data_IF_472229908545
#
_entry.id   IF_472229908545
#
_cell.length_a   1.000
_cell.length_b   1.000
_cell.length_c   1.000
_cell.angle_alpha   90.00
_cell.angle_beta   90.00
_cell.angle_gamma   90.00
#
_symmetry.space_group_name_H-M   'P 1'
#
loop_
_entity.id
_entity.type
_entity.pdbx_description
1 polymer ?
#
# COMPACT_ATOMS: atom_id res chain seq x y z
N UNK A 1 18.46 10.53 19.27
CA UNK A 1 17.13 9.46 18.63
C UNK A 1 17.46 9.42 17.03
N UNK A 2 17.07 8.10 17.20
CA UNK A 2 16.73 7.60 15.71
C UNK A 2 15.84 8.32 14.80
N UNK A 3 15.36 8.89 14.13
CA UNK A 3 14.32 9.84 13.40
C UNK A 3 13.80 8.38 13.16
N UNK A 4 12.59 8.37 13.44
CA UNK A 4 11.31 7.60 13.33
C UNK A 4 10.61 8.05 11.69
N UNK A 5 12.01 8.33 10.54
CA UNK A 5 11.50 9.11 8.95
C UNK A 5 12.17 8.01 8.09
N UNK A 6 11.78 7.79 7.45
CA UNK A 6 12.94 7.18 5.89
C UNK A 6 13.41 8.75 5.59
N UNK A 7 14.75 8.98 4.97
CA UNK A 7 15.60 9.67 4.52
C UNK A 7 14.79 10.38 3.53
N UNK A 8 14.78 11.82 3.53
CA UNK A 8 14.50 12.52 2.34
C UNK A 8 15.19 12.86 1.65
N UNK A 9 15.17 13.19 0.34
CA UNK A 9 15.85 13.13 -0.89
C UNK A 9 15.32 13.81 -2.23
N UNK A 10 15.79 14.45 -2.66
CA UNK A 10 15.63 15.08 -4.10
C UNK A 10 14.24 14.46 -4.49
N UNK A 11 14.24 13.32 -4.91
CA UNK A 11 13.35 12.35 -5.68
C UNK A 11 12.15 12.55 -4.91
N UNK A 12 12.21 11.94 -3.53
CA UNK A 12 10.82 12.17 -2.72
C UNK A 12 10.08 13.23 -2.46
N UNK A 13 10.90 14.07 -2.14
CA UNK A 13 10.62 15.96 -1.58
C UNK A 13 9.55 15.95 -2.32
N UNK A 14 8.02 16.37 -1.84
CA UNK A 14 7.13 16.71 -2.03
C UNK A 14 7.08 18.74 -2.47
N UNK A 15 7.11 18.46 -3.41
CA UNK A 15 7.18 20.26 -3.87
C UNK A 15 5.96 20.99 -4.20
N UNK A 16 4.81 20.26 -4.57
CA UNK A 16 3.03 20.68 -4.48
C UNK A 16 2.40 20.23 -3.51
N UNK A 17 2.08 21.27 -2.61
CA UNK A 17 1.36 20.97 -1.54
C UNK A 17 2.27 20.43 -0.12
N UNK A 18 3.07 20.69 0.02
CA UNK A 18 4.17 20.01 1.19
C UNK A 18 3.57 19.81 2.56
N UNK A 19 2.83 20.53 2.96
CA UNK A 19 2.26 20.50 4.34
C UNK A 19 1.13 18.82 4.07
N UNK A 20 0.86 18.41 3.04
CA UNK A 20 0.37 17.46 2.70
C UNK A 20 1.52 15.96 2.93
N UNK A 21 2.60 16.29 3.11
CA UNK A 21 3.90 15.10 3.16
C UNK A 21 3.98 14.47 4.62
N UNK A 22 3.97 13.37 4.61
CA UNK A 22 4.83 12.77 5.85
C UNK A 22 5.70 11.65 5.01
N UNK A 23 6.53 11.69 6.03
CA UNK A 23 8.15 10.49 6.22
C UNK A 23 8.29 9.48 6.86
N UNK A 24 6.94 9.38 7.77
CA UNK A 24 7.44 9.15 9.33
C UNK A 24 6.93 6.97 8.42
N UNK A 25 7.74 6.44 9.80
CA UNK A 25 7.54 4.88 8.86
C UNK A 25 6.15 4.39 9.43
N UNK A 26 5.49 4.86 10.66
CA UNK A 26 3.64 4.24 10.96
C UNK A 26 3.00 4.81 9.84
N UNK A 27 3.03 6.00 9.02
CA UNK A 27 2.01 6.57 7.89
C UNK A 27 2.74 5.88 6.62
N UNK A 28 3.82 5.43 6.27
CA UNK A 28 4.22 4.60 5.21
C UNK A 28 3.77 3.46 5.16
N UNK A 29 4.39 2.62 6.38
CA UNK A 29 3.93 1.47 6.77
C UNK A 29 2.32 1.24 6.54
N UNK A 30 1.67 2.07 7.33
CA UNK A 30 -0.04 1.97 7.10
C UNK A 30 -0.36 2.29 5.37
N UNK A 31 0.03 2.94 4.89
CA UNK A 31 -0.32 2.69 3.61
C UNK A 31 -0.50 1.57 2.76
N UNK A 32 1.32 1.61 2.78
CA UNK A 32 1.73 -0.18 1.81
C UNK A 32 0.84 -1.37 2.37
N UNK A 33 0.75 -1.33 3.69
CA UNK A 33 0.14 -2.92 4.52
C UNK A 33 -1.16 -2.87 3.93
N UNK A 34 -1.94 -1.81 4.20
CA UNK A 34 -3.75 -1.30 3.71
C UNK A 34 -3.84 -1.38 2.43
N UNK A 35 -2.84 -1.51 1.19
CA UNK A 35 -3.58 -1.23 0.30
C UNK A 35 -3.31 -2.34 -0.63
N UNK A 36 -4.68 -3.55 -0.98
CA UNK A 36 -4.45 -4.53 -0.96
C UNK A 36 -3.74 -5.10 -2.29
N UNK A 37 -2.86 -4.10 -3.43
CA UNK A 37 -2.51 -4.12 -4.66
C UNK A 37 -1.32 -3.15 -4.76
N UNK A 38 -0.19 -3.45 -4.39
CA UNK A 38 0.79 -2.43 -4.90
C UNK A 38 1.24 -2.28 -6.28
N UNK A 39 1.50 -1.34 -6.58
CA UNK A 39 2.35 -1.29 -8.02
C UNK A 39 3.88 -0.81 -8.19
N UNK A 40 4.10 -1.99 -8.54
CA UNK A 40 6.08 -1.93 -8.74
C UNK A 40 6.45 -2.00 -9.65
N UNK A 41 7.16 -0.79 -9.60
CA UNK A 41 8.00 -0.55 -11.20
C UNK A 41 9.11 -0.27 -11.42
N UNK A 42 9.77 -0.68 -12.20
CA UNK A 42 11.10 -0.87 -12.42
C UNK A 42 11.53 -0.22 -14.49
N UNK A 43 12.98 -0.16 -14.02
CA UNK A 43 13.00 -0.32 -15.80
C UNK A 43 13.76 -1.28 -16.63
N UNK A 44 13.25 -1.81 -17.43
CA UNK A 44 13.22 -3.22 -18.44
C UNK A 44 14.38 -2.48 -19.25
N UNK A 45 16.10 -3.01 -19.26
CA UNK A 45 16.74 -2.62 -20.24
C UNK A 45 16.18 -3.01 -21.62
N UNK A 46 15.68 -3.83 -21.68
CA UNK A 46 15.03 -4.07 -23.18
C UNK A 46 13.58 -3.94 -23.40
N UNK A 47 13.20 -3.27 -22.79
CA UNK A 47 12.21 -2.21 -23.25
C UNK A 47 12.15 -0.69 -22.66
N UNK A 48 11.66 0.40 -24.09
CA UNK A 48 11.82 1.58 -23.75
C UNK A 48 11.08 2.06 -22.52
N UNK A 49 9.77 1.62 -22.19
CA UNK A 49 8.89 1.70 -21.39
C UNK A 49 9.39 1.11 -19.82
N UNK A 50 9.25 2.18 -18.57
CA UNK A 50 8.81 1.48 -17.61
C UNK A 50 8.00 0.69 -17.31
N UNK A 51 8.38 -0.43 -16.70
CA UNK A 51 7.35 -2.15 -16.63
C UNK A 51 6.71 -1.33 -15.13
N UNK A 52 4.98 -1.70 -14.87
CA UNK A 52 4.98 -1.64 -13.38
C UNK A 52 3.80 -3.06 -13.33
N UNK A 53 4.11 -3.80 -12.27
CA UNK A 53 3.07 -4.79 -12.15
C UNK A 53 2.75 -4.32 -10.80
N UNK A 54 1.07 -4.79 -11.22
CA UNK A 54 0.42 -5.30 -9.76
C UNK A 54 0.69 -6.44 -8.91
N UNK A 55 1.10 -6.12 -7.78
CA UNK A 55 1.53 -7.34 -6.97
C UNK A 55 0.78 -7.42 -5.38
N UNK A 56 0.95 -8.74 -4.87
CA UNK A 56 0.75 -8.43 -3.46
C UNK A 56 2.15 -8.41 -2.66
N UNK A 57 2.00 -7.81 -1.68
CA UNK A 57 3.23 -7.68 -0.67
C UNK A 57 2.91 -6.78 0.51
N UNK A 58 4.09 -6.32 1.62
CA UNK A 58 3.90 -5.93 2.69
C UNK A 58 5.22 -5.63 3.41
N UNK A 59 5.21 -4.66 4.32
CA UNK A 59 6.46 -4.35 5.10
C UNK A 59 6.54 -5.45 5.89
N UNK A 60 7.70 -5.73 6.22
CA UNK A 60 8.40 -7.08 7.32
C UNK A 60 9.86 -6.20 7.63
N UNK A 61 9.78 -6.79 8.61
CA UNK A 61 12.02 -6.75 9.00
C UNK A 61 12.02 -8.39 9.68
N UNK A 62 12.87 -9.25 8.67
CA UNK A 62 13.00 -10.63 9.00
C UNK A 62 14.11 -10.62 9.65
N UNK A 63 15.63 -9.38 10.13
CA UNK A 63 16.42 -9.62 10.63
C UNK A 63 15.86 -8.91 12.25
N UNK A 64 15.14 -8.03 12.48
CA UNK A 64 14.68 -7.76 13.44
C UNK A 64 13.43 -7.85 13.79
N UNK A 65 12.31 -9.38 14.17
CA UNK A 65 11.28 -9.16 14.11
C UNK A 65 10.17 -8.93 15.03
N UNK A 66 11.33 -7.93 16.49
CA UNK A 66 10.24 -7.83 17.30
C UNK A 66 10.70 -6.32 17.45
N UNK A 67 11.21 -5.55 16.37
CA UNK A 67 11.17 -4.32 16.41
C UNK A 67 9.59 -3.65 16.18
N UNK A 68 9.50 -2.32 16.93
CA UNK A 68 8.35 -1.85 16.28
C UNK A 68 8.46 -1.08 15.57
N UNK A 69 7.23 -1.33 14.01
CA UNK A 69 7.18 -1.55 12.73
C UNK A 69 7.18 0.40 12.67
N UNK A 70 6.73 1.00 13.96
CA UNK A 70 6.33 2.35 13.72
C UNK A 70 7.52 3.51 14.33
N UNK A 71 8.20 2.86 14.55
CA UNK A 71 9.54 3.19 15.15
C UNK A 71 10.72 2.81 14.39
N UNK A 72 10.83 1.98 13.20
CA UNK A 72 11.91 1.06 12.76
C UNK A 72 11.96 1.24 11.06
N UNK A 73 12.64 1.18 10.31
CA UNK A 73 13.09 1.08 9.16
C UNK A 73 11.96 -0.48 8.96
N UNK A 74 11.63 -0.97 7.70
CA UNK A 74 11.12 -2.08 7.54
C UNK A 74 10.84 -1.95 5.83
N UNK A 75 11.90 -3.67 5.39
CA UNK A 75 12.13 -3.71 3.86
C UNK A 75 10.46 -4.38 3.36
N UNK A 76 10.22 -4.06 1.91
CA UNK A 76 8.99 -4.43 1.44
C UNK A 76 9.05 -5.64 0.97
N UNK A 77 8.18 -6.83 1.21
CA UNK A 77 8.24 -8.25 0.61
C UNK A 77 7.03 -8.27 -0.25
N UNK A 78 7.67 -8.50 -1.67
CA UNK A 78 6.55 -8.91 -2.48
C UNK A 78 6.48 -10.19 -3.09
N UNK A 79 5.84 -10.68 -3.65
CA UNK A 79 5.21 -12.02 -4.21
C UNK A 79 5.31 -11.85 -5.75
N UNK A 80 6.03 -13.27 -6.30
CA UNK A 80 5.94 -13.57 -7.72
C UNK A 80 6.42 -14.61 -8.50
N UNK A 81 5.67 -14.81 -9.47
CA UNK A 81 6.10 -15.92 -10.02
C UNK A 81 7.99 -15.95 -10.86
N UNK A 82 8.69 -17.00 -10.26
CA UNK A 82 9.82 -17.63 -10.44
C UNK A 82 10.24 -16.81 -11.75
N UNK A 83 9.89 -16.59 -12.81
CA UNK A 83 10.30 -16.87 -14.73
C UNK A 83 9.18 -15.04 -14.66
N UNK A 84 9.37 -14.67 -13.85
CA UNK A 84 9.09 -13.09 -13.64
C UNK A 84 10.29 -12.24 -14.20
N UNK A 85 10.28 -11.78 -15.53
CA UNK A 85 11.75 -10.88 -15.93
C UNK A 85 12.30 -9.76 -14.49
N UNK A 86 11.45 -9.26 -13.53
CA UNK A 86 11.81 -8.80 -12.29
C UNK A 86 12.89 -9.43 -11.38
N UNK A 87 12.50 -11.19 -11.46
CA UNK A 87 13.15 -12.13 -10.49
C UNK A 87 14.82 -12.17 -11.12
N UNK A 88 14.68 -12.06 -12.51
CA UNK A 88 16.23 -12.49 -13.38
C UNK A 88 16.90 -11.38 -12.91
N UNK A 89 16.59 -10.06 -13.21
CA UNK A 89 17.29 -8.78 -12.48
C UNK A 89 17.44 -8.69 -11.27
N UNK A 90 16.99 -9.13 -10.87
CA UNK A 90 17.42 -9.36 -8.92
C UNK A 90 17.66 -10.01 -8.76
N UNK A 91 18.45 -11.29 -9.50
CA UNK A 91 19.71 -11.82 -9.46
C UNK A 91 21.05 -11.42 -9.24
N UNK A 92 21.10 -10.96 -10.80
CA UNK A 92 22.68 -10.42 -11.16
C UNK A 92 22.78 -9.09 -10.32
N UNK A 93 21.77 -8.29 -9.47
CA UNK A 93 22.00 -7.01 -8.94
C UNK A 93 22.47 -6.17 -10.29
N UNK A 94 22.03 -4.70 -9.81
CA UNK A 94 22.23 -3.44 -10.65
C UNK A 94 23.97 -3.76 -10.79
N UNK A 95 24.18 -2.89 -11.60
CA UNK A 95 26.01 -2.97 -12.03
C UNK A 95 26.61 -2.13 -10.60
N UNK A 96 25.82 -1.68 -9.25
CA UNK A 96 26.30 -1.36 -8.49
C UNK A 96 26.21 -2.21 -7.07
N UNK A 97 25.75 -3.34 -7.48
CA UNK A 97 25.52 -4.47 -6.77
C UNK A 97 24.43 -4.38 -5.44
N UNK A 98 24.24 -3.80 -5.41
CA UNK A 98 22.64 -3.17 -4.55
C UNK A 98 21.66 -3.57 -5.04
N UNK A 99 21.15 -4.32 -5.92
CA UNK A 99 20.14 -5.22 -6.11
C UNK A 99 19.21 -4.45 -7.74
N UNK A 100 18.20 -4.77 -7.70
CA UNK A 100 17.28 -4.38 -8.78
C UNK A 100 16.65 -2.93 -8.49
N UNK A 101 16.51 -1.75 -9.20
CA UNK A 101 16.32 -0.42 -8.88
C UNK A 101 14.85 -0.33 -8.62
N UNK A 102 13.78 -0.49 -8.12
CA UNK A 102 12.21 -0.41 -7.98
C UNK A 102 11.51 0.64 -7.11
N UNK A 103 10.59 1.64 -7.55
CA UNK A 103 9.86 2.00 -6.93
C UNK A 103 8.69 1.29 -6.50
N UNK A 104 7.94 1.79 -5.67
CA UNK A 104 7.00 0.80 -5.39
C UNK A 104 5.66 1.65 -4.62
N UNK A 105 4.56 1.56 -5.17
CA UNK A 105 3.28 3.01 -4.64
C UNK A 105 2.05 2.17 -4.71
N UNK A 106 1.63 2.61 -3.53
CA UNK A 106 0.79 2.52 -2.62
C UNK A 106 -0.54 3.64 -2.63
N UNK A 107 -1.72 3.32 -3.32
CA UNK A 107 -2.95 4.33 -2.85
C UNK A 107 -4.47 4.34 -3.08
N UNK A 108 -5.01 4.85 -1.89
CA UNK A 108 -6.00 4.93 -1.50
C UNK A 108 -6.60 6.42 -1.96
N UNK A 109 -7.95 5.82 -2.20
CA UNK A 109 -9.01 7.24 -2.75
C UNK A 109 -9.98 7.27 -1.01
N UNK A 110 -10.23 7.85 -0.51
CA UNK A 110 -11.04 8.19 0.50
C UNK A 110 -12.09 8.95 0.35
N UNK A 111 -12.38 9.74 -0.43
CA UNK A 111 -13.57 10.27 -1.19
C UNK A 111 -13.30 11.52 -2.26
N UNK A 112 -14.03 11.63 -3.00
CA UNK A 112 -14.33 12.80 -3.73
C UNK A 112 -14.94 14.34 -2.86
N UNK A 113 -14.07 15.64 -3.60
CA UNK A 113 -14.75 16.23 -2.83
C UNK A 113 -14.68 17.12 -4.23
N UNK A 114 -16.34 17.86 -3.69
CA UNK A 114 -16.93 18.80 -5.18
C UNK A 114 -16.72 20.22 -4.29
N UNK A 115 -16.79 20.66 -4.97
CA UNK A 115 -16.85 22.34 -5.11
C UNK A 115 -17.59 22.99 -5.92
N UNK A 116 -17.46 24.68 -5.67
CA UNK A 116 -18.43 25.46 -6.60
C UNK A 116 -18.29 25.64 -7.77
N UNK A 117 -16.51 25.66 -7.88
CA UNK A 117 -16.03 25.52 -9.25
C UNK A 117 -14.88 24.38 -9.88
N UNK A 118 -15.14 23.27 -10.97
CA UNK A 118 -14.66 22.73 -10.90
C UNK A 118 -12.81 22.54 -10.70
N UNK A 119 -12.50 24.15 -11.12
CA UNK A 119 -11.18 23.98 -10.89
C UNK A 119 -10.56 23.51 -9.31
N UNK A 120 -11.67 23.45 -8.28
CA UNK A 120 -11.39 23.28 -6.99
C UNK A 120 -12.14 21.81 -6.31
N UNK A 121 -12.72 21.45 -7.29
CA UNK A 121 -12.85 19.62 -7.36
C UNK A 121 -11.36 18.73 -6.75
N UNK A 122 -11.46 18.11 -6.13
CA UNK A 122 -10.13 17.43 -5.64
C UNK A 122 -10.77 15.45 -5.18
N UNK A 123 -10.29 15.40 -4.40
CA UNK A 123 -9.96 13.79 -3.79
C UNK A 123 -9.40 14.05 -2.66
N UNK A 124 -9.99 13.18 -1.81
CA UNK A 124 -9.20 12.56 -0.36
C UNK A 124 -8.11 11.36 -0.65
N UNK A 125 -7.14 11.50 0.06
CA UNK A 125 -6.76 10.26 -0.22
C UNK A 125 -5.19 10.45 0.63
N UNK A 126 -5.25 9.05 0.68
CA UNK A 126 -3.59 8.69 1.07
C UNK A 126 -2.82 7.98 -0.03
N UNK A 127 -1.71 8.06 0.08
CA UNK A 127 -0.33 7.39 -1.06
C UNK A 127 0.71 7.53 -0.12
N UNK A 128 1.48 6.24 -0.49
CA UNK A 128 2.74 6.17 -0.51
C UNK A 128 3.93 5.96 -1.62
N UNK A 129 4.84 6.28 -1.62
CA UNK A 129 6.03 5.81 -2.57
C UNK A 129 6.85 5.66 -2.13
N UNK A 130 7.93 4.24 -1.97
CA UNK A 130 8.60 3.74 -2.09
C UNK A 130 9.91 3.48 -3.13
N UNK A 131 10.96 3.97 -3.10
CA UNK A 131 12.48 4.14 -3.33
C UNK A 131 13.32 2.66 -2.89
N UNK A 132 13.26 1.72 -3.72
CA UNK A 132 14.59 0.92 -2.87
C UNK A 132 15.08 0.04 -4.18
N UNK A 133 15.87 -1.08 -3.38
CA UNK A 133 16.63 -1.93 -4.06
C UNK A 133 15.78 -3.58 -4.23
N UNK A 134 15.65 -4.08 -4.89
CA UNK A 134 14.97 -5.57 -4.94
C UNK A 134 16.08 -6.28 -5.10
N UNK A 135 15.71 -7.32 -4.01
CA UNK A 135 16.88 -9.03 -4.09
C UNK A 135 15.92 -10.62 -3.78
N UNK A 136 16.29 -10.82 -4.76
CA UNK A 136 15.77 -12.40 -4.52
C UNK A 136 16.09 -12.86 -3.06
N UNK A 137 14.99 -13.32 -2.33
CA UNK A 137 15.38 -13.87 -0.89
C UNK A 137 15.88 -15.14 -1.04
N UNK A 138 17.01 -16.05 -1.20
CA UNK A 138 17.03 -17.35 -0.77
C UNK A 138 17.35 -18.24 0.12
N UNK A 139 17.38 -17.62 1.59
CA UNK A 139 16.91 -18.35 2.52
C UNK A 139 15.61 -19.13 3.06
N UNK A 140 15.58 -20.17 3.03
CA UNK A 140 14.33 -20.93 3.59
C UNK A 140 13.61 -20.08 4.67
N UNK A 141 14.51 -19.60 5.81
CA UNK A 141 13.64 -18.90 6.66
C UNK A 141 13.14 -17.41 6.80
N UNK A 142 13.80 -16.54 6.19
CA UNK A 142 13.52 -15.53 5.13
C UNK A 142 11.97 -15.87 4.18
N UNK A 143 12.13 -16.74 3.31
CA UNK A 143 11.42 -16.88 2.51
C UNK A 143 9.66 -17.49 2.90
N UNK A 144 9.54 -17.91 4.36
CA UNK A 144 8.71 -18.86 4.82
C UNK A 144 8.02 -17.53 5.86
N UNK A 145 9.01 -16.71 6.37
CA UNK A 145 8.53 -15.93 6.78
C UNK A 145 8.10 -14.79 6.20
N UNK A 146 8.32 -14.52 4.64
CA UNK A 146 7.81 -13.22 3.93
C UNK A 146 6.46 -14.12 3.40
N UNK A 147 6.32 -15.14 3.08
CA UNK A 147 5.09 -15.42 2.98
C UNK A 147 3.76 -15.56 3.66
N UNK A 148 4.32 -16.10 4.96
CA UNK A 148 3.26 -15.83 6.38
C UNK A 148 2.93 -14.77 6.08
N UNK A 149 3.76 -13.47 6.55
CA UNK A 149 3.91 -11.84 6.44
C UNK A 149 2.91 -11.37 5.50
N UNK A 150 3.21 -11.93 4.14
CA UNK A 150 2.01 -11.27 2.83
C UNK A 150 1.10 -12.08 2.83
N UNK A 151 0.51 -13.23 3.19
CA UNK A 151 -0.59 -13.73 3.34
C UNK A 151 -1.27 -13.09 4.39
N UNK A 152 -0.69 -12.97 5.39
CA UNK A 152 -1.43 -13.12 6.84
C UNK A 152 -1.71 -11.13 6.80
N UNK A 153 -1.03 -10.56 6.08
CA UNK A 153 -1.10 -8.79 5.80
C UNK A 153 -2.49 -9.04 4.81
N UNK A 154 -3.32 -9.81 3.96
CA UNK A 154 -4.13 -9.67 3.57
C UNK A 154 -5.21 -10.28 4.09
N UNK A 155 -5.26 -11.59 4.86
CA UNK A 155 -5.99 -11.94 5.89
C UNK A 155 -5.41 -12.06 6.99
N UNK A 156 -5.57 -11.75 8.20
CA UNK A 156 -5.02 -11.71 9.38
C UNK A 156 -5.29 -13.41 9.91
N UNK A 157 -4.00 -14.15 10.46
CA UNK A 157 -4.43 -15.85 10.48
C UNK A 157 -4.16 -16.51 9.26
N UNK A 158 -4.55 -16.56 8.24
CA UNK A 158 -5.18 -17.32 7.17
C UNK A 158 -3.83 -18.39 6.57
N UNK A 159 -2.66 -17.66 6.82
CA UNK A 159 -1.36 -18.77 6.85
C UNK A 159 -1.73 -20.19 7.73
N UNK A 160 -1.82 -19.55 9.06
CA UNK A 160 -1.68 -21.12 9.94
C UNK A 160 -3.46 -21.97 9.85
N UNK A 161 -4.52 -21.15 9.11
CA UNK A 161 -5.38 -21.95 9.10
C UNK A 161 -6.05 -22.32 7.61
N UNK A 162 -4.41 -22.27 6.93
CA UNK A 162 -4.59 -23.27 5.38
C UNK A 162 -3.85 -24.31 5.58
N UNK A 163 -3.41 -24.77 4.70
CA UNK A 163 -2.52 -26.41 4.15
C UNK A 163 -1.25 -25.88 4.87
N UNK A 164 -0.72 -25.94 5.75
CA UNK A 164 0.76 -25.45 5.93
C UNK A 164 1.55 -26.96 6.24
N UNK A 165 2.94 -27.09 6.29
CA UNK A 165 3.66 -25.98 5.21
C UNK A 165 3.93 -26.20 3.62
N UNK A 166 4.01 -25.23 2.52
CA UNK A 166 3.92 -25.39 1.43
C UNK A 166 4.91 -26.57 0.91
N UNK A 167 4.19 -27.34 -0.04
CA UNK A 167 4.65 -28.43 -0.63
C UNK A 167 6.41 -28.07 -1.52
N UNK A 168 7.14 -28.72 -2.01
CA UNK A 168 8.35 -28.72 -2.81
C UNK A 168 7.68 -27.97 -4.08
N UNK A 169 6.66 -28.41 -4.36
CA UNK A 169 6.46 -28.29 -6.00
C UNK A 169 5.75 -26.65 -5.79
N UNK A 170 4.97 -25.83 -4.77
CA UNK A 170 4.54 -24.67 -4.53
C UNK A 170 5.80 -23.83 -4.16
N UNK A 171 7.07 -24.01 -3.44
CA UNK A 171 8.18 -23.50 -3.29
C UNK A 171 8.97 -23.17 -4.42
N UNK A 172 8.80 -24.30 -5.27
CA UNK A 172 9.55 -24.45 -6.48
C UNK A 172 8.88 -23.13 -7.26
N UNK A 173 7.82 -22.97 -7.30
CA UNK A 173 6.86 -21.95 -8.53
C UNK A 173 7.05 -20.51 -8.14
N UNK A 174 7.12 -20.76 -6.69
CA UNK A 174 6.76 -19.25 -6.18
C UNK A 174 8.53 -18.70 -5.68
N UNK A 175 8.39 -17.05 -6.00
CA UNK A 175 9.84 -16.10 -5.50
C UNK A 175 9.29 -15.27 -5.04
N UNK A 176 10.17 -14.80 -3.92
CA UNK A 176 9.60 -13.57 -2.87
C UNK A 176 10.80 -12.67 -3.59
N UNK A 177 10.72 -11.63 -3.74
CA UNK A 177 11.74 -10.16 -3.56
C UNK A 177 11.85 -9.67 -2.03
N UNK A 178 12.46 -9.20 -1.84
CA UNK A 178 12.43 -8.20 -0.63
C UNK A 178 13.31 -6.98 -1.24
N UNK A 179 12.56 -5.92 -0.81
CA UNK A 179 13.03 -4.91 -1.33
C UNK A 179 13.57 -3.49 -0.15
N UNK A 180 14.94 -3.15 -0.29
CA UNK A 180 15.78 -2.42 1.03
C UNK A 180 14.71 -0.97 0.57
N UNK A 181 14.74 -0.74 1.17
CA UNK A 181 13.80 0.70 1.39
C UNK A 181 14.81 2.02 1.51
N UNK A 182 15.12 2.34 0.57
CA UNK A 182 16.05 3.62 0.51
C UNK A 182 15.75 4.84 0.71
N UNK A 183 14.50 5.39 0.49
CA UNK A 183 13.80 6.40 0.96
C UNK A 183 12.27 6.37 0.51
N UNK A 184 11.46 6.85 1.68
CA UNK A 184 9.93 6.91 1.22
C UNK A 184 9.11 8.31 1.47
N UNK A 185 8.12 8.23 1.16
CA UNK A 185 7.30 9.37 1.22
C UNK A 185 5.53 9.45 1.20
N UNK A 186 4.99 9.89 2.27
CA UNK A 186 3.68 9.62 1.72
C UNK A 186 2.99 10.82 1.33
N UNK A 187 1.91 11.18 0.84
CA UNK A 187 1.00 12.39 0.72
C UNK A 187 -0.48 11.81 1.31
N UNK A 188 -0.81 12.60 1.88
CA UNK A 188 -2.35 12.54 2.32
C UNK A 188 -3.09 13.54 2.23
N UNK A 189 -4.26 14.04 1.37
CA UNK A 189 -5.21 14.90 1.59
C UNK A 189 -6.30 14.23 2.07
N UNK A 190 -6.59 15.26 3.32
CA UNK A 190 -8.14 15.35 4.16
C UNK A 190 -8.93 16.52 3.95
N UNK A 191 -10.30 16.77 4.40
CA UNK A 191 -10.88 17.78 4.50
C UNK A 191 -12.27 17.75 3.35
N UNK A 192 -12.55 19.48 3.66
CA UNK A 192 -13.73 19.47 2.47
C UNK A 192 -13.12 20.75 1.40
N UNK A 193 -14.47 21.08 0.54
CA UNK A 193 -13.70 21.54 -0.53
C UNK A 193 -12.99 23.13 0.15
N UNK A 194 -12.12 24.09 -0.76
CA UNK A 194 -12.15 25.26 -0.18
C UNK A 194 -12.48 26.07 -1.34
N UNK A 195 -13.64 26.74 -1.17
CA UNK A 195 -14.01 27.85 -1.91
C UNK A 195 -13.32 29.45 -2.20
N UNK A 196 -13.08 29.94 -3.54
CA UNK A 196 -12.89 31.19 -4.07
C UNK A 196 -13.43 32.04 -3.04
N UNK A 197 -13.00 33.69 -2.54
CA UNK A 197 -14.26 34.07 -1.79
C UNK A 197 -14.58 35.30 -2.61
N UNK A 198 -14.79 35.38 -3.90
CA UNK A 198 -15.75 35.71 -5.01
C UNK A 198 -17.03 35.07 -5.38
N UNK A 199 -16.28 33.73 -5.95
CA UNK A 199 -17.63 32.56 -5.47
C UNK A 199 -18.58 32.29 -4.36
N UNK A 200 -18.16 32.45 -3.06
CA UNK A 200 -18.94 32.42 -2.01
C UNK A 200 -19.80 33.74 -2.20
N UNK A 201 -19.48 35.01 -2.73
CA UNK A 201 -20.43 36.02 -2.62
C UNK A 201 -21.64 35.99 -3.77
N UNK A 202 -21.80 35.07 -4.41
CA UNK A 202 -22.62 35.19 -6.02
C UNK A 202 -23.30 33.73 -5.22
N UNK A 203 -24.58 34.72 -4.89
CA UNK A 203 -25.64 33.69 -4.06
C UNK A 203 -26.12 32.79 -4.61
N UNK A 204 -26.38 33.06 -5.95
CA UNK A 204 -27.19 32.49 -7.24
C UNK A 204 -26.14 30.85 -7.50
N UNK A 205 -25.01 31.37 -7.47
CA UNK A 205 -24.13 30.19 -7.56
C UNK A 205 -24.04 28.99 -6.16
N UNK A 206 -23.85 29.84 -5.20
CA UNK A 206 -23.98 28.94 -3.79
C UNK A 206 -25.14 28.73 -3.64
N UNK A 207 -26.18 29.05 -3.82
CA UNK A 207 -27.46 28.22 -3.84
C UNK A 207 -27.56 27.24 -4.93
N UNK A 208 -27.23 27.02 -6.45
CA UNK A 208 -27.60 26.30 -6.84
C UNK A 208 -26.74 24.83 -6.80
N UNK A 209 -25.40 25.21 -6.25
CA UNK A 209 -24.28 24.49 -6.67
C UNK A 209 -24.17 23.62 -5.25
N UNK A 210 -24.52 22.36 -5.65
CA UNK A 210 -23.62 21.88 -3.99
C UNK A 210 -22.24 21.12 -3.87
N UNK A 211 -21.88 21.59 -2.58
CA UNK A 211 -20.33 21.31 -2.25
C UNK A 211 -20.04 20.21 -0.93
N UNK A 212 -19.38 19.83 -1.02
CA UNK A 212 -18.92 18.65 0.12
C UNK A 212 -17.71 17.39 -0.31
N UNK A 213 -18.15 16.17 0.62
CA UNK A 213 -17.41 15.72 -0.03
C UNK A 213 -18.20 14.41 0.14
N UNK A 214 -18.26 12.97 -1.01
CA UNK A 214 -18.25 12.16 -0.78
C UNK A 214 -17.40 11.20 -0.44
N UNK A 215 -17.50 10.35 0.83
CA UNK A 215 -16.57 10.03 1.05
C UNK A 215 -16.22 8.48 0.45
N UNK A 216 -15.71 7.30 0.00
CA UNK A 216 -15.29 6.12 -0.39
C UNK A 216 -14.64 5.70 0.36
N UNK A 217 -14.38 4.20 0.18
CA UNK A 217 -13.80 3.21 0.91
C UNK A 217 -13.99 2.03 0.64
N UNK A 218 -12.89 1.06 -0.11
CA UNK A 218 -12.99 -0.71 0.05
C UNK A 218 -14.07 -1.22 1.01
N UNK A 219 -14.88 -1.78 0.21
CA UNK A 219 -15.55 -2.96 0.79
C UNK A 219 -15.36 -4.36 0.12
N UNK A 220 -15.42 -4.67 1.40
CA UNK A 220 -15.17 -6.53 1.32
C UNK A 220 -16.80 -7.22 1.13
N UNK A 221 -17.18 -7.62 0.40
CA UNK A 221 -18.15 -8.28 -0.13
C UNK A 221 -18.70 -9.59 0.65
N UNK A 222 -19.99 -10.46 1.33
CA UNK A 222 -19.95 -11.59 1.92
C UNK A 222 -19.42 -12.91 1.13
N UNK A 223 -18.35 -13.63 1.81
CA UNK A 223 -17.95 -14.86 1.38
C UNK A 223 -18.67 -15.49 0.32
N UNK A 224 -18.72 -16.04 -0.64
CA UNK A 224 -18.94 -17.05 -1.62
C UNK A 224 -18.22 -17.87 -1.39
N UNK A 225 -18.83 -19.44 -1.40
CA UNK A 225 -17.98 -20.74 -1.17
C UNK A 225 -17.65 -21.16 -2.34
N UNK A 226 -16.15 -21.94 -1.72
CA UNK A 226 -15.97 -22.18 -3.11
C UNK A 226 -16.65 -23.60 -4.32
N UNK A 227 -16.47 -23.59 -5.29
CA UNK A 227 -16.87 -25.03 -5.68
C UNK A 227 -16.60 -26.55 -4.91
N UNK A 228 -15.58 -26.67 -4.42
CA UNK A 228 -14.77 -28.08 -3.38
C UNK A 228 -15.06 -27.34 -2.07
N UNK A 229 -15.21 -26.30 -1.40
CA UNK A 229 -15.47 -26.25 0.06
C UNK A 229 -16.60 -27.14 0.45
N UNK A 230 -15.85 -27.67 1.32
CA UNK A 230 -16.47 -28.73 1.85
C UNK A 230 -16.65 -28.31 3.89
N UNK A 231 -16.94 -27.18 3.67
CA UNK A 231 -17.19 -26.50 5.18
C UNK A 231 -18.62 -25.67 4.76
N UNK A 232 -19.38 -25.86 5.96
CA UNK A 232 -21.20 -25.82 5.85
C UNK A 232 -20.44 -23.85 6.19
N UNK A 233 -20.39 -23.94 7.28
CA UNK A 233 -19.73 -22.39 7.63
C UNK A 233 -18.34 -21.45 7.46
N UNK A 234 -18.53 -20.34 6.80
CA UNK A 234 -17.33 -19.66 6.84
C UNK A 234 -16.78 -19.16 8.16
N UNK A 235 -15.18 -20.19 8.47
CA UNK A 235 -14.99 -19.56 9.77
C UNK A 235 -15.02 -18.53 10.49
N UNK A 236 -15.25 -18.01 11.92
CA UNK A 236 -15.67 -17.07 12.42
C UNK A 236 -14.39 -16.01 11.96
N UNK A 237 -13.02 -16.38 12.01
CA UNK A 237 -12.05 -15.19 12.08
C UNK A 237 -12.25 -14.89 10.48
N UNK A 238 -12.82 -14.95 9.36
CA UNK A 238 -12.75 -14.54 8.28
C UNK A 238 -14.07 -13.52 8.35
N UNK A 239 -15.10 -13.34 9.04
CA UNK A 239 -15.88 -12.89 8.81
C UNK A 239 -15.67 -11.96 10.07
N UNK A 240 -15.34 -11.61 10.96
CA UNK A 240 -14.79 -10.88 11.93
C UNK A 240 -13.67 -9.69 11.50
N UNK A 241 -12.58 -10.27 10.86
CA UNK A 241 -12.26 -9.25 10.20
C UNK A 241 -13.16 -8.84 8.87
N UNK A 242 -13.48 -9.11 8.26
CA UNK A 242 -14.44 -8.80 7.15
C UNK A 242 -15.02 -7.54 7.41
N UNK A 243 -15.84 -8.00 8.70
CA UNK A 243 -16.63 -6.86 9.62
C UNK A 243 -15.87 -5.94 10.64
N UNK A 244 -14.77 -5.89 10.67
CA UNK A 244 -13.49 -4.74 11.17
C UNK A 244 -13.62 -4.08 9.95
N UNK A 245 -12.37 -4.57 9.24
CA UNK A 245 -11.85 -3.75 7.78
C UNK A 245 -13.05 -3.15 7.28
N UNK A 246 -14.31 -3.60 6.75
CA UNK A 246 -15.48 -2.70 6.42
C UNK A 246 -15.48 -1.29 7.70
N UNK A 247 -15.52 -1.91 8.74
CA UNK A 247 -15.56 -0.75 9.48
C UNK A 247 -14.57 0.36 10.01
N UNK A 248 -13.47 -0.15 9.79
CA UNK A 248 -11.83 0.91 9.67
C UNK A 248 -12.45 1.59 8.87
N UNK A 249 -12.82 0.75 7.87
CA UNK A 249 -12.57 1.74 5.78
C UNK A 249 -13.46 2.70 6.05
N UNK A 250 -15.20 2.26 6.24
CA UNK A 250 -15.78 3.56 6.05
C UNK A 250 -15.63 4.51 7.02
N UNK A 251 -15.22 4.28 8.75
CA UNK A 251 -14.67 5.66 9.95
C UNK A 251 -13.56 5.99 9.16
N UNK A 252 -12.39 5.55 8.70
CA UNK A 252 -11.42 6.83 7.83
C UNK A 252 -11.92 7.19 6.99
N UNK A 253 -13.13 7.33 6.55
CA UNK A 253 -13.04 7.88 5.22
C UNK A 253 -14.06 9.11 5.68
N UNK A 254 -14.83 9.01 6.74
CA UNK A 254 -15.80 9.76 7.44
C UNK A 254 -14.77 10.73 8.17
N UNK A 255 -14.00 10.41 9.37
CA UNK A 255 -12.85 10.77 9.98
C UNK A 255 -12.07 12.13 9.14
N UNK A 256 -11.84 11.37 7.44
CA UNK A 256 -10.84 12.08 6.86
C UNK A 256 -11.87 13.55 6.45
N UNK A 257 -12.93 13.52 6.25
CA UNK A 257 -13.29 15.04 6.18
C UNK A 257 -13.31 15.46 7.37
N UNK A 258 -13.78 15.08 8.18
CA UNK A 258 -13.70 15.79 9.37
C UNK A 258 -12.42 16.46 10.38
N UNK A 259 -11.49 15.94 10.07
CA UNK A 259 -10.14 16.45 10.32
C UNK A 259 -9.82 17.85 9.25
N UNK A 260 -9.96 18.04 8.49
CA UNK A 260 -10.41 19.53 7.97
C UNK A 260 -11.22 20.20 7.82
N UNK A 261 -12.09 20.27 8.86
CA UNK A 261 -13.46 21.27 9.13
C UNK A 261 -12.27 22.12 9.74
#
# INVERSE_FOLDING_TARGET
>A
MASNNYPKTAVNSLKRLPNRGAYDYATVHSIVNTCPVLHVSFNDPQHPFPVVLPMLGCTADFENQDADPDSSAQDIYIHGYVSGRIFKSGKEGGESGEGLPITVAASHMDGLVLSLTPFHNSCNYRSAVAYGYATLVTSESERMYAMTKITDNMLPQRWDKSRVPPTKAELQSTSILKVRVASASAKVRVGGPSEDRADLKDKDLVQNVWTGVVPCWLQYGEPIPGKENGREDVEEYIEKWRLSENSKGKMGAYEAIEKGK
#
